data_IF_934993884397
#
_entry.id   IF_934993884397
#
_cell.length_a   1.000
_cell.length_b   1.000
_cell.length_c   1.000
_cell.angle_alpha   90.00
_cell.angle_beta   90.00
_cell.angle_gamma   90.00
#
_symmetry.space_group_name_H-M   'P 1'
#
loop_
_entity.id
_entity.type
_entity.pdbx_description
1 polymer ?
#
# COMPACT_ATOMS: atom_id res chain seq x y z
N UNK A 1 -6.17 -32.53 -1.56
CA UNK A 1 -5.54 -31.75 -2.53
C UNK A 1 -6.71 -30.89 -2.59
N UNK A 2 -6.16 -29.54 -2.09
CA UNK A 2 -7.41 -28.73 -2.07
C UNK A 2 -6.67 -26.92 -2.58
N UNK A 3 -7.21 -26.12 -2.79
CA UNK A 3 -6.25 -25.55 -3.57
C UNK A 3 -7.15 -24.00 -2.28
N UNK A 4 -5.98 -23.16 -1.78
CA UNK A 4 -6.42 -21.91 -1.18
C UNK A 4 -6.37 -20.86 -2.75
N UNK A 5 -7.58 -20.21 -2.95
CA UNK A 5 -7.77 -19.20 -3.61
C UNK A 5 -6.96 -18.00 -3.28
N UNK A 6 -5.76 -17.25 -3.26
CA UNK A 6 -5.27 -16.29 -3.60
C UNK A 6 -6.06 -15.21 -4.41
N UNK A 7 -7.15 -14.58 -3.62
CA UNK A 7 -7.62 -13.85 -4.35
C UNK A 7 -8.15 -12.60 -3.33
N UNK A 8 -7.60 -11.61 -3.11
CA UNK A 8 -7.65 -10.28 -2.22
C UNK A 8 -8.75 -9.46 -2.81
N UNK A 9 -10.00 -9.92 -2.38
CA UNK A 9 -11.28 -9.67 -3.06
C UNK A 9 -12.06 -9.62 -1.84
N UNK A 10 -12.11 -8.31 -0.79
CA UNK A 10 -12.70 -8.29 0.12
C UNK A 10 -14.76 -7.92 -0.31
N UNK A 11 -15.51 -8.72 -0.10
CA UNK A 11 -16.78 -8.96 0.01
C UNK A 11 -17.77 -9.65 1.51
N UNK A 12 -17.90 -8.80 2.53
CA UNK A 12 -18.71 -9.88 3.55
C UNK A 12 -19.47 -8.44 4.24
N UNK A 13 -20.30 -9.22 4.54
CA UNK A 13 -21.88 -8.12 6.00
C UNK A 13 -21.70 -8.50 6.96
N UNK A 14 -22.01 -7.12 7.56
CA UNK A 14 -22.95 -7.05 8.59
C UNK A 14 -22.98 -7.86 10.17
N UNK A 15 -22.90 -7.04 11.20
CA UNK A 15 -23.78 -7.12 12.27
C UNK A 15 -23.56 -7.04 14.22
N UNK A 16 -24.22 -5.55 14.32
CA UNK A 16 -24.64 -5.50 15.74
C UNK A 16 -23.32 -4.84 16.73
N UNK A 17 -23.98 -3.74 17.34
CA UNK A 17 -23.52 -2.82 18.16
C UNK A 17 -22.83 -2.81 19.41
N UNK A 18 -22.59 -1.87 20.37
CA UNK A 18 -22.88 -0.99 21.71
C UNK A 18 -22.49 -0.27 22.00
N UNK A 19 -22.93 1.10 22.98
CA UNK A 19 -22.68 1.89 23.81
C UNK A 19 -21.35 3.20 23.80
N UNK A 20 -21.79 4.35 24.64
CA UNK A 20 -21.13 5.15 25.05
C UNK A 20 -21.26 5.69 26.27
N UNK A 21 -19.86 6.83 26.87
CA UNK A 21 -19.40 7.36 27.50
C UNK A 21 -18.37 8.22 27.24
N UNK A 22 -18.22 9.51 27.48
CA UNK A 22 -18.79 10.38 28.53
C UNK A 22 -17.46 11.36 28.92
N UNK A 23 -17.94 12.64 28.43
CA UNK A 23 -16.44 13.52 28.24
C UNK A 23 -16.15 14.07 29.50
N UNK A 24 -14.75 14.39 30.13
CA UNK A 24 -14.20 15.48 30.77
C UNK A 24 -13.91 16.49 30.09
N UNK A 25 -14.05 18.36 30.19
CA UNK A 25 -13.60 19.35 29.46
C UNK A 25 -12.27 20.14 30.32
N UNK A 26 -11.32 20.49 29.64
CA UNK A 26 -10.09 21.40 29.87
C UNK A 26 -9.80 22.48 28.72
N UNK A 27 -9.46 23.30 29.47
CA UNK A 27 -9.57 24.55 28.46
C UNK A 27 -8.60 25.16 27.27
N UNK A 28 -9.04 25.51 26.33
CA UNK A 28 -8.76 26.01 25.02
C UNK A 28 -7.31 26.23 25.25
N UNK A 29 -5.94 25.73 24.41
CA UNK A 29 -4.67 26.50 23.75
C UNK A 29 -5.56 26.06 22.14
N UNK A 30 -4.78 27.75 22.01
CA UNK A 30 -5.09 28.89 20.50
C UNK A 30 -4.77 27.77 19.41
N UNK A 31 -5.43 27.68 18.64
CA UNK A 31 -5.56 26.70 17.14
C UNK A 31 -4.21 26.92 16.63
N UNK A 32 -3.55 25.55 16.30
CA UNK A 32 -2.28 25.35 15.94
C UNK A 32 -3.37 25.68 14.46
N UNK A 33 -2.78 26.40 13.34
CA UNK A 33 -3.08 26.48 11.82
C UNK A 33 -3.39 24.68 11.58
N UNK A 34 -3.88 24.07 10.98
CA UNK A 34 -4.44 22.98 10.52
C UNK A 34 -3.96 23.08 9.12
N UNK A 35 -2.75 22.35 9.01
CA UNK A 35 -2.24 22.09 7.56
C UNK A 35 -3.82 22.05 6.26
N UNK A 36 -3.54 22.96 5.60
CA UNK A 36 -4.94 22.90 4.42
C UNK A 36 -5.04 21.58 4.29
N UNK A 37 -6.11 20.77 4.04
CA UNK A 37 -6.60 19.81 3.44
C UNK A 37 -5.64 19.13 2.26
N UNK A 38 -5.15 18.17 2.22
CA UNK A 38 -4.56 17.41 0.90
C UNK A 38 -5.59 17.05 -0.31
N UNK A 39 -5.06 17.42 -1.36
CA UNK A 39 -6.55 17.31 -2.45
C UNK A 39 -5.28 16.18 -3.16
N UNK A 40 -6.33 15.37 -4.33
CA UNK A 40 -6.25 14.13 -5.10
C UNK A 40 -4.74 14.71 -5.82
N UNK A 41 -3.29 14.03 -6.53
CA UNK A 41 -2.41 14.78 -7.23
C UNK A 41 -3.09 15.03 -8.11
N UNK A 42 -2.69 16.06 -9.34
CA UNK A 42 -2.99 16.47 -10.66
C UNK A 42 -1.86 15.69 -11.46
N UNK A 43 -2.32 14.89 -12.48
CA UNK A 43 -1.07 13.92 -13.15
C UNK A 43 -0.58 15.05 -14.61
N UNK A 44 0.43 15.62 -14.91
CA UNK A 44 0.51 16.72 -16.22
C UNK A 44 -0.07 15.59 -17.28
N UNK A 45 -0.52 16.31 -18.48
CA UNK A 45 -1.04 16.05 -19.69
C UNK A 45 -0.20 15.20 -20.04
N UNK A 46 0.95 15.61 -21.03
CA UNK A 46 2.40 15.87 -21.67
C UNK A 46 3.25 14.62 -20.84
N UNK A 47 3.73 13.97 -21.90
CA UNK A 47 4.78 13.06 -21.43
C UNK A 47 6.05 13.72 -21.17
N UNK A 48 6.37 14.55 -21.70
CA UNK A 48 7.66 15.30 -21.38
C UNK A 48 7.83 16.12 -19.72
N UNK A 49 6.15 16.57 -19.42
CA UNK A 49 6.19 17.49 -18.15
C UNK A 49 5.79 15.97 -17.41
N UNK A 50 5.36 15.32 -17.26
CA UNK A 50 5.75 13.71 -16.22
C UNK A 50 6.80 13.63 -16.34
N UNK A 51 7.86 12.76 -17.28
CA UNK A 51 8.75 13.26 -17.22
C UNK A 51 9.91 13.62 -16.10
N UNK A 52 9.68 14.79 -16.23
CA UNK A 52 10.91 16.07 -15.39
C UNK A 52 9.66 15.72 -14.42
N UNK A 53 8.86 15.80 -13.95
CA UNK A 53 8.11 15.54 -12.80
C UNK A 53 8.61 13.94 -12.05
N UNK A 54 8.55 13.22 -12.69
CA UNK A 54 8.84 11.89 -11.69
C UNK A 54 10.27 12.19 -11.78
N UNK A 55 11.82 12.67 -12.43
CA UNK A 55 13.04 13.10 -12.04
C UNK A 55 12.71 14.04 -11.21
N UNK A 56 12.19 14.96 -10.81
CA UNK A 56 12.12 15.36 -9.54
C UNK A 56 11.83 14.97 -8.37
N UNK A 57 10.64 14.26 -8.17
CA UNK A 57 10.29 13.57 -7.55
C UNK A 57 10.68 12.61 -6.93
N UNK A 58 11.62 11.15 -7.81
CA UNK A 58 12.82 10.68 -7.33
C UNK A 58 14.08 11.46 -6.75
N UNK A 59 14.15 12.30 -6.98
CA UNK A 59 15.52 13.12 -6.64
C UNK A 59 14.85 13.38 -4.89
N UNK A 60 13.61 14.02 -5.02
CA UNK A 60 13.23 15.03 -3.72
C UNK A 60 13.24 13.79 -2.45
N UNK A 61 12.50 12.70 -3.30
CA UNK A 61 12.37 11.21 -2.06
C UNK A 61 13.37 10.96 -1.86
N UNK A 62 14.67 10.95 -2.47
CA UNK A 62 16.02 10.50 -2.00
C UNK A 62 16.74 11.79 -0.85
N UNK A 63 15.75 12.12 -1.05
CA UNK A 63 17.51 13.45 -0.39
C UNK A 63 16.94 13.49 0.67
N UNK A 64 17.84 13.02 1.58
CA UNK A 64 18.21 13.44 3.02
C UNK A 64 17.75 14.89 3.44
N UNK A 65 17.89 15.93 2.82
CA UNK A 65 17.38 17.08 3.52
C UNK A 65 16.29 17.78 2.84
N UNK A 66 15.57 16.61 2.30
CA UNK A 66 14.00 17.03 1.66
C UNK A 66 12.92 17.08 3.46
N UNK A 67 12.35 18.63 3.55
CA UNK A 67 11.53 18.41 4.94
C UNK A 67 10.66 17.42 4.47
N UNK A 68 10.41 16.92 5.97
CA UNK A 68 9.54 15.46 6.45
C UNK A 68 8.38 15.94 6.26
N UNK A 69 7.33 17.21 6.08
CA UNK A 69 6.60 17.91 6.00
C UNK A 69 5.84 18.11 4.34
N UNK A 70 7.38 18.06 3.32
CA UNK A 70 6.87 17.84 2.21
C UNK A 70 6.77 16.35 1.26
N UNK A 71 7.09 14.85 1.97
CA UNK A 71 7.27 14.01 1.67
C UNK A 71 5.87 13.10 1.57
N UNK A 72 4.71 13.28 2.16
CA UNK A 72 3.32 12.78 2.08
C UNK A 72 3.12 13.19 0.83
N UNK A 73 2.75 14.52 0.31
CA UNK A 73 2.58 15.01 -1.08
C UNK A 73 3.28 14.78 -2.13
N UNK A 74 4.53 14.41 -1.74
CA UNK A 74 5.77 14.38 -3.02
C UNK A 74 5.47 12.36 -3.09
N UNK A 75 5.17 11.35 -1.81
CA UNK A 75 4.70 10.74 -2.47
C UNK A 75 3.75 9.81 -2.92
N UNK A 76 2.48 10.61 -2.38
CA UNK A 76 1.55 10.50 -3.09
C UNK A 76 0.98 11.09 -4.53
N UNK A 77 2.02 12.29 -5.38
CA UNK A 77 2.08 12.47 -6.43
C UNK A 77 2.60 11.48 -7.23
N UNK A 78 3.81 10.97 -6.45
CA UNK A 78 4.65 9.90 -7.17
C UNK A 78 3.82 8.84 -7.55
N UNK A 79 2.75 8.66 -6.44
CA UNK A 79 2.47 7.50 -6.57
C UNK A 79 1.14 7.39 -7.87
N UNK A 80 0.18 8.63 -7.81
CA UNK A 80 -0.78 8.78 -8.72
C UNK A 80 -0.11 8.59 -10.13
N UNK A 81 0.90 9.41 -10.28
CA UNK A 81 1.63 9.64 -11.57
C UNK A 81 1.72 7.78 -12.20
N UNK A 82 2.10 6.81 -11.59
CA UNK A 82 2.25 5.94 -11.55
C UNK A 82 1.16 4.59 -12.17
N UNK A 83 0.35 5.17 -11.19
CA UNK A 83 -1.08 4.79 -11.63
C UNK A 83 -1.60 5.27 -12.85
N UNK A 84 -1.51 6.62 -12.73
CA UNK A 84 -2.10 6.50 -14.28
C UNK A 84 -1.36 5.65 -15.38
N UNK A 85 -0.19 6.22 -15.28
CA UNK A 85 0.45 5.37 -16.30
C UNK A 85 0.20 4.01 -16.56
N UNK A 86 0.26 3.48 -15.32
CA UNK A 86 -0.23 2.01 -15.51
C UNK A 86 -1.31 1.50 -16.29
N UNK A 87 -2.00 2.12 -16.45
CA UNK A 87 -3.33 1.74 -17.14
C UNK A 87 -3.07 2.65 -18.80
N UNK A 88 -2.30 3.11 -18.90
CA UNK A 88 -2.14 3.58 -20.34
C UNK A 88 -0.49 3.23 -20.66
N UNK A 89 -0.37 1.98 -21.42
CA UNK A 89 0.84 1.65 -22.06
C UNK A 89 2.00 2.44 -22.97
N UNK A 90 1.00 3.42 -24.03
CA UNK A 90 1.16 3.96 -25.12
C UNK A 90 2.06 5.25 -24.14
N UNK A 91 0.98 6.02 -23.46
CA UNK A 91 1.93 7.17 -22.88
C UNK A 91 3.02 6.64 -21.94
N UNK A 92 2.58 5.56 -21.19
CA UNK A 92 4.07 5.32 -20.25
C UNK A 92 5.21 4.70 -21.29
N UNK A 93 5.02 4.31 -22.05
CA UNK A 93 6.34 4.42 -23.25
C UNK A 93 7.14 5.62 -23.42
N UNK A 94 6.38 6.62 -23.76
CA UNK A 94 6.74 7.60 -24.51
C UNK A 94 7.16 8.52 -22.87
N UNK A 95 6.91 8.11 -21.90
CA UNK A 95 7.44 8.67 -20.94
C UNK A 95 8.74 8.14 -19.92
N UNK A 96 9.13 7.11 -20.46
CA UNK A 96 9.97 5.96 -19.99
C UNK A 96 11.30 6.60 -20.91
N UNK A 97 11.07 6.71 -22.48
CA UNK A 97 11.84 7.18 -23.22
C UNK A 97 12.47 8.82 -22.69
N UNK A 98 11.88 9.40 -22.38
CA UNK A 98 12.37 10.58 -21.68
C UNK A 98 13.06 10.76 -20.78
N UNK A 99 13.03 9.44 -19.86
CA UNK A 99 13.64 9.40 -18.48
C UNK A 99 15.00 9.17 -18.50
N UNK A 100 16.02 9.92 -17.48
CA UNK A 100 17.72 9.28 -17.39
C UNK A 100 17.44 7.97 -17.17
N UNK A 101 18.15 7.13 -17.16
CA UNK A 101 18.60 5.68 -17.25
C UNK A 101 18.83 5.48 -15.37
N UNK A 102 18.62 5.97 -14.78
CA UNK A 102 18.73 5.69 -13.00
C UNK A 102 16.94 5.49 -13.36
N UNK A 103 16.26 6.26 -13.30
CA UNK A 103 15.04 6.80 -13.21
C UNK A 103 13.78 6.06 -14.35
N UNK A 104 14.88 5.33 -15.60
CA UNK A 104 13.68 4.65 -16.60
C UNK A 104 13.77 3.67 -15.80
N UNK A 105 14.34 2.41 -14.87
CA UNK A 105 14.59 1.52 -14.28
C UNK A 105 13.96 1.42 -12.68
N UNK A 106 13.77 2.32 -12.01
CA UNK A 106 12.71 2.84 -11.51
C UNK A 106 11.06 3.02 -11.58
N UNK A 107 10.90 3.37 -13.04
CA UNK A 107 9.66 3.71 -13.50
C UNK A 107 9.35 2.65 -13.80
N UNK A 108 10.23 1.29 -14.83
CA UNK A 108 9.70 0.61 -15.41
C UNK A 108 9.07 -0.88 -13.83
N UNK A 109 10.21 -1.09 -13.40
CA UNK A 109 9.62 -1.47 -11.53
C UNK A 109 8.16 -1.29 -11.25
N UNK A 110 7.89 -0.17 -11.29
CA UNK A 110 6.95 0.61 -10.74
C UNK A 110 5.34 0.08 -11.77
N UNK A 111 5.22 0.71 -12.67
CA UNK A 111 4.88 -0.11 -13.77
C UNK A 111 4.51 -1.02 -14.12
N UNK A 112 5.63 -2.17 -13.77
CA UNK A 112 5.62 -3.78 -13.91
C UNK A 112 4.59 -3.82 -13.17
N UNK A 113 4.97 -4.03 -11.31
CA UNK A 113 4.77 -4.27 -10.45
C UNK A 113 3.04 -3.68 -10.27
N UNK A 114 2.42 -2.56 -10.91
CA UNK A 114 0.95 -2.02 -10.58
C UNK A 114 -0.11 -2.72 -11.71
N UNK A 115 0.49 -2.94 -12.92
CA UNK A 115 0.54 -4.17 -13.95
C UNK A 115 0.09 -5.29 -13.85
N UNK A 116 0.99 -6.39 -12.83
CA UNK A 116 0.40 -7.21 -12.25
C UNK A 116 -0.61 -7.49 -11.07
N UNK A 117 -0.59 -6.42 -10.61
CA UNK A 117 -1.80 -6.27 -9.45
C UNK A 117 -3.07 -5.93 -10.59
N UNK A 118 -3.17 -4.93 -11.48
CA UNK A 118 -4.32 -4.85 -12.28
C UNK A 118 -4.37 -6.20 -13.08
N UNK A 119 -3.99 -6.89 -13.41
CA UNK A 119 -4.46 -8.30 -14.36
C UNK A 119 -4.62 -9.19 -13.00
N UNK A 120 -4.31 -8.91 -11.66
CA UNK A 120 -5.32 -9.80 -10.87
C UNK A 120 -6.48 -9.81 -10.74
N UNK A 121 -7.01 -8.23 -10.42
CA UNK A 121 -8.24 -7.61 -10.08
C UNK A 121 -9.05 -7.31 -11.61
N UNK A 122 -9.95 -8.35 -12.07
CA UNK A 122 -11.02 -8.44 -13.26
C UNK A 122 -12.02 -7.71 -13.12
N UNK A 123 -12.51 -7.04 -12.14
CA UNK A 123 -13.22 -6.72 -10.96
C UNK A 123 -13.52 -5.07 -10.50
N UNK A 124 -14.40 -4.39 -11.32
CA UNK A 124 -14.48 -2.91 -10.43
C UNK A 124 -15.82 -3.11 -9.62
N UNK A 125 -15.30 -2.71 -8.24
CA UNK A 125 -16.53 -2.98 -7.51
C UNK A 125 -17.13 -1.54 -7.56
N UNK A 126 -18.70 -1.37 -6.86
CA UNK A 126 -19.45 -0.24 -6.86
C UNK A 126 -19.84 0.31 -5.72
N UNK A 127 -18.77 -0.62 -4.54
CA UNK A 127 -19.03 -0.24 -3.04
C UNK A 127 -17.67 0.54 -2.68
N UNK A 128 -17.32 1.40 -2.16
CA UNK A 128 -15.98 1.57 -1.26
C UNK A 128 -16.21 0.43 0.44
N UNK A 129 -15.10 -0.14 0.38
CA UNK A 129 -14.96 -1.07 1.51
C UNK A 129 -14.97 -0.74 2.77
N UNK A 130 -15.56 -1.57 3.62
CA UNK A 130 -15.76 -1.37 5.57
C UNK A 130 -14.50 -1.34 6.23
N UNK A 131 -13.21 -0.31 5.61
CA UNK A 131 -12.19 -0.37 5.82
C UNK A 131 -12.32 0.66 7.25
N UNK A 132 -11.11 1.11 8.00
CA UNK A 132 -10.77 2.26 8.37
C UNK A 132 -9.04 2.42 7.68
N UNK A 133 -8.75 3.53 7.40
CA UNK A 133 -7.41 4.16 6.95
C UNK A 133 -6.69 4.43 7.99
N UNK A 134 -5.91 3.99 8.59
CA UNK A 134 -4.99 4.66 9.75
C UNK A 134 -3.35 4.94 9.08
N UNK A 135 -3.03 5.98 10.41
CA UNK A 135 -1.47 6.55 9.49
C UNK A 135 -0.56 5.15 9.61
N UNK A 136 0.51 4.90 8.84
CA UNK A 136 1.55 3.88 9.62
C UNK A 136 2.25 4.25 10.72
N UNK A 137 2.64 2.74 10.88
CA UNK A 137 4.17 2.67 11.81
C UNK A 137 4.95 3.37 11.48
N UNK A 138 5.60 4.42 12.32
CA UNK A 138 6.58 5.04 11.85
C UNK A 138 7.62 4.62 10.90
N UNK A 139 8.06 5.17 9.84
CA UNK A 139 8.94 4.33 9.44
C UNK A 139 10.24 3.73 9.80
N UNK A 140 11.15 4.89 11.04
CA UNK A 140 12.41 4.00 11.73
C UNK A 140 11.70 2.87 12.55
N UNK A 141 10.57 2.56 13.06
CA UNK A 141 9.82 1.35 13.87
C UNK A 141 9.98 0.35 12.95
N UNK A 142 9.21 0.84 11.59
CA UNK A 142 8.86 -0.51 10.33
C UNK A 142 10.39 -1.14 10.35
N UNK A 143 11.51 -0.49 9.85
CA UNK A 143 12.59 -0.67 9.18
C UNK A 143 13.15 -1.50 10.37
N UNK A 144 13.11 -1.08 11.84
CA UNK A 144 13.58 -1.77 12.93
C UNK A 144 13.21 -3.17 13.16
N UNK A 145 11.42 -2.93 13.10
CA UNK A 145 10.57 -4.80 12.88
C UNK A 145 11.52 -5.45 11.62
N UNK A 146 11.92 -5.04 10.78
CA UNK A 146 11.67 -5.82 9.42
C UNK A 146 13.57 -6.51 9.65
N UNK A 147 14.30 -5.40 10.23
CA UNK A 147 15.59 -6.25 10.28
C UNK A 147 15.60 -6.92 11.33
N UNK A 148 14.98 -6.80 12.60
CA UNK A 148 14.71 -7.67 13.42
C UNK A 148 14.32 -8.76 13.28
N UNK A 149 13.38 -9.16 12.04
CA UNK A 149 12.61 -10.29 11.46
C UNK A 149 13.62 -11.19 10.59
N UNK A 150 14.32 -10.22 9.67
CA UNK A 150 15.61 -10.60 9.20
C UNK A 150 17.00 -11.59 10.00
N UNK A 151 17.17 -10.52 10.62
CA UNK A 151 18.22 -11.17 12.02
C UNK A 151 17.61 -12.55 12.56
N UNK A 152 16.17 -12.86 12.40
CA UNK A 152 16.19 -13.89 13.32
C UNK A 152 15.29 -15.18 12.59
N UNK A 153 15.45 -15.00 11.40
CA UNK A 153 15.17 -15.72 10.39
C UNK A 153 16.04 -15.93 8.79
N UNK A 154 16.53 -14.56 8.43
CA UNK A 154 17.16 -14.80 6.82
C UNK A 154 16.46 -14.05 5.63
N UNK A 155 15.31 -14.14 6.20
CA UNK A 155 14.22 -13.59 5.03
C UNK A 155 14.40 -11.95 5.20
N UNK A 156 15.38 -11.15 3.97
CA UNK A 156 15.89 -10.17 3.97
C UNK A 156 14.90 -9.14 4.37
N UNK A 157 15.02 -7.71 4.88
CA UNK A 157 14.07 -6.61 5.30
C UNK A 157 12.97 -6.14 4.05
N UNK A 158 13.73 -6.03 2.83
CA UNK A 158 13.05 -5.60 1.59
C UNK A 158 11.81 -6.63 0.75
N UNK A 159 12.21 -8.05 1.57
CA UNK A 159 11.09 -8.61 1.47
C UNK A 159 10.07 -8.74 2.28
N UNK A 160 9.98 -7.85 3.39
CA UNK A 160 9.27 -8.19 4.42
C UNK A 160 8.62 -6.58 4.05
N UNK A 161 9.48 -5.25 3.67
CA UNK A 161 9.03 -4.07 3.74
C UNK A 161 8.06 -4.15 2.20
N UNK A 162 8.36 -5.34 1.32
CA UNK A 162 7.39 -5.33 0.39
C UNK A 162 6.14 -5.95 0.11
N UNK A 163 6.03 -7.21 1.07
CA UNK A 163 4.79 -7.96 1.54
C UNK A 163 4.11 -6.78 1.95
N UNK A 164 4.22 -5.98 3.56
CA UNK A 164 3.54 -5.04 3.99
C UNK A 164 3.28 -3.78 3.23
N UNK A 165 3.70 -3.62 2.14
CA UNK A 165 3.42 -2.74 1.15
C UNK A 165 1.99 -3.12 0.42
N UNK A 166 2.04 -4.15 -0.17
CA UNK A 166 1.75 -4.92 -1.17
C UNK A 166 0.20 -5.48 -0.50
N UNK A 167 0.63 -5.61 1.38
CA UNK A 167 -0.94 -5.99 1.78
C UNK A 167 -1.83 -5.06 2.17
N UNK A 168 -1.36 -4.41 2.84
CA UNK A 168 -1.71 -2.94 4.03
C UNK A 168 -1.50 -1.80 3.36
N UNK A 169 -0.37 -1.09 2.39
CA UNK A 169 0.04 0.34 2.58
C UNK A 169 1.06 0.30 3.89
N UNK A 170 1.63 -0.66 4.08
CA UNK A 170 2.49 -0.22 5.63
C UNK A 170 1.82 -0.38 6.51
N UNK A 171 0.52 -1.03 6.45
CA UNK A 171 -0.49 -1.22 7.81
C UNK A 171 -1.24 -0.13 7.97
N UNK A 172 -0.96 0.80 6.83
CA UNK A 172 -2.46 1.61 6.60
C UNK A 172 -3.95 1.10 6.74
N UNK A 173 -4.31 -0.09 6.30
CA UNK A 173 -5.55 -0.84 6.47
C UNK A 173 -6.41 -1.56 7.16
N UNK A 174 -6.49 -0.45 8.34
CA UNK A 174 -7.24 -1.63 9.32
C UNK A 174 -8.40 -2.32 8.79
N UNK A 175 -8.55 -3.02 8.17
CA UNK A 175 -10.28 -3.68 7.81
C UNK A 175 -9.53 -5.23 7.61
N UNK A 176 -10.67 -6.33 7.85
CA UNK A 176 -10.84 -7.60 7.56
C UNK A 176 -11.11 -7.76 6.34
N UNK A 177 -10.58 -8.83 5.53
CA UNK A 177 -9.89 -9.21 3.96
C UNK A 177 -11.85 -9.86 3.93
N UNK A 178 -12.24 -10.35 2.68
CA UNK A 178 -12.88 -11.63 2.39
C UNK A 178 -12.55 -12.47 2.83
N UNK A 179 -11.29 -13.25 3.18
CA UNK A 179 -10.77 -14.44 3.60
C UNK A 179 -11.03 -14.10 5.20
N UNK A 180 -11.47 -13.53 6.23
CA UNK A 180 -10.92 -13.29 7.17
C UNK A 180 -9.76 -12.75 7.38
N UNK A 181 -8.75 -12.17 6.66
CA UNK A 181 -7.17 -11.53 6.76
C UNK A 181 -7.22 -10.53 7.46
N UNK A 182 -6.46 -10.57 8.64
CA UNK A 182 -6.23 -9.37 9.93
C UNK A 182 -5.13 -8.87 9.82
N UNK A 183 -4.89 -7.37 10.42
CA UNK A 183 -3.77 -6.95 10.67
C UNK A 183 -2.35 -6.54 9.48
N UNK A 184 -1.19 -5.78 9.56
CA UNK A 184 -0.90 -5.11 8.89
C UNK A 184 -0.21 -6.17 7.50
N UNK A 185 0.02 -7.52 8.05
CA UNK A 185 0.70 -8.16 7.14
C UNK A 185 -0.30 -9.65 6.94
N UNK A 186 -1.82 -8.82 6.55
CA UNK A 186 -2.87 -9.65 5.76
C UNK A 186 -2.54 -11.45 6.91
N UNK A 187 -2.84 -11.81 8.11
CA UNK A 187 -2.71 -13.30 8.51
C UNK A 187 -4.41 -13.80 8.73
N UNK A 188 -4.20 -14.74 7.82
CA UNK A 188 -5.39 -15.88 8.34
C UNK A 188 -4.86 -16.56 9.25
N UNK A 189 -6.19 -16.11 10.55
CA UNK A 189 -6.44 -16.39 12.31
C UNK A 189 -5.99 -17.92 12.44
N UNK A 190 -5.97 -18.63 11.14
CA UNK A 190 -5.87 -20.27 10.84
C UNK A 190 -4.15 -20.42 10.80
N UNK A 191 -3.89 -19.47 9.91
CA UNK A 191 -2.28 -19.53 9.64
C UNK A 191 -1.40 -18.91 10.78
N UNK A 192 -1.99 -17.91 11.63
CA UNK A 192 -1.68 -17.07 13.23
C UNK A 192 -1.38 -18.23 13.88
N UNK A 193 -2.56 -19.36 14.42
CA UNK A 193 -2.28 -20.59 14.94
C UNK A 193 -1.65 -21.43 14.98
N UNK A 194 -1.00 -21.51 13.35
CA UNK A 194 0.05 -22.33 13.21
C UNK A 194 1.19 -22.45 14.20
N UNK A 195 1.56 -23.63 14.76
CA UNK A 195 2.86 -23.56 15.55
C UNK A 195 4.02 -23.02 15.22
N UNK A 196 4.23 -22.26 15.55
CA UNK A 196 6.06 -21.37 15.51
C UNK A 196 5.61 -20.28 14.29
N UNK A 197 4.52 -19.87 13.67
CA UNK A 197 3.91 -18.74 13.39
C UNK A 197 3.39 -17.19 13.74
N UNK A 198 2.16 -17.16 14.49
CA UNK A 198 1.68 -16.37 15.42
C UNK A 198 2.38 -16.06 16.61
N UNK A 199 2.58 -15.25 17.21
CA UNK A 199 3.04 -14.71 18.68
C UNK A 199 2.87 -13.54 18.88
N UNK A 200 1.85 -13.66 20.19
CA UNK A 200 0.88 -11.87 20.24
C UNK A 200 0.22 -11.29 19.50
N UNK A 201 0.12 -10.41 19.31
CA UNK A 201 -1.22 -9.89 18.80
C UNK A 201 -1.15 -9.64 16.78
N UNK A 202 -1.82 -10.26 16.52
CA UNK A 202 -2.07 -10.10 15.06
C UNK A 202 -1.84 -8.91 14.29
N UNK A 203 -2.62 -7.79 14.98
CA UNK A 203 -2.59 -6.30 14.64
C UNK A 203 -1.64 -5.88 14.97
N UNK A 204 -0.92 -5.91 15.68
CA UNK A 204 0.77 -5.54 16.66
C UNK A 204 1.40 -5.47 15.08
N UNK A 205 1.90 -4.29 14.45
CA UNK A 205 2.91 -4.29 13.47
C UNK A 205 3.92 -5.41 13.92
N UNK A 206 4.62 -5.33 15.11
CA UNK A 206 5.96 -5.86 15.49
C UNK A 206 5.78 -7.06 15.18
N UNK A 207 4.54 -7.41 15.77
CA UNK A 207 4.44 -8.93 16.25
C UNK A 207 4.25 -9.63 14.86
N UNK A 208 3.39 -9.02 13.50
CA UNK A 208 2.89 -9.11 12.97
C UNK A 208 4.11 -9.31 11.61
N UNK A 209 5.18 -8.83 11.53
CA UNK A 209 6.15 -8.80 10.55
C UNK A 209 7.06 -9.89 11.08
N UNK A 210 7.06 -9.99 12.15
CA UNK A 210 7.67 -11.05 12.63
C UNK A 210 7.64 -12.23 12.61
N UNK A 211 5.84 -12.89 12.44
CA UNK A 211 4.97 -14.15 12.03
C UNK A 211 5.14 -13.94 10.23
N UNK A 212 5.42 -12.73 9.55
CA UNK A 212 5.73 -12.77 8.05
C UNK A 212 6.62 -13.77 7.59
N UNK A 213 7.52 -13.23 8.40
CA UNK A 213 9.41 -13.84 8.38
C UNK A 213 9.21 -15.24 8.63
N UNK A 214 8.45 -15.60 9.81
CA UNK A 214 8.78 -17.02 10.26
C UNK A 214 7.57 -18.11 9.12
N UNK A 215 6.56 -17.46 8.90
CA UNK A 215 5.71 -18.20 7.70
C UNK A 215 6.67 -18.33 6.48
N UNK A 216 7.37 -16.76 5.73
CA UNK A 216 7.63 -17.20 4.19
C UNK A 216 8.97 -18.24 4.44
N UNK A 217 9.59 -18.38 5.67
CA UNK A 217 10.72 -19.30 6.13
C UNK A 217 10.20 -20.92 6.07
N UNK A 218 8.54 -21.41 6.59
CA UNK A 218 8.02 -22.35 6.62
C UNK A 218 7.62 -22.34 5.08
N UNK A 219 7.60 -21.43 4.14
CA UNK A 219 7.12 -21.83 2.85
C UNK A 219 8.38 -22.26 1.79
N UNK A 220 9.14 -22.38 1.94
CA UNK A 220 10.41 -21.83 1.95
C UNK A 220 10.94 -20.91 0.86
N UNK A 221 11.11 -19.89 1.68
CA UNK A 221 11.68 -18.38 1.17
C UNK A 221 13.28 -18.67 1.45
N UNK A 222 13.75 -19.18 2.48
CA UNK A 222 15.56 -19.21 2.22
C UNK A 222 15.89 -20.12 1.18
N UNK A 223 14.74 -21.03 0.67
CA UNK A 223 15.54 -21.43 -1.00
C UNK A 223 15.35 -20.95 -2.28
N UNK A 224 14.12 -20.33 -1.90
CA UNK A 224 13.41 -19.76 -3.16
C UNK A 224 12.33 -18.64 -2.20
N UNK A 225 12.35 -17.42 -2.54
CA UNK A 225 11.56 -16.13 -2.03
C UNK A 225 10.52 -16.63 -2.91
N UNK A 226 10.60 -16.63 -4.23
CA UNK A 226 9.42 -16.76 -4.97
C UNK A 226 8.42 -18.40 -5.01
N UNK A 227 8.99 -19.15 -3.60
CA UNK A 227 8.13 -20.20 -3.30
C UNK A 227 7.87 -20.09 -1.89
N UNK A 228 8.59 -19.17 -0.87
CA UNK A 228 7.97 -18.32 -0.37
C UNK A 228 6.82 -17.64 -0.73
N UNK A 229 6.74 -16.77 -1.27
CA UNK A 229 5.56 -16.08 -1.77
C UNK A 229 4.43 -16.65 -2.18
N UNK A 230 4.89 -17.82 -3.27
CA UNK A 230 3.67 -18.27 -3.66
C UNK A 230 2.71 -19.36 -2.55
N UNK A 231 3.56 -19.71 -1.23
CA UNK A 231 2.93 -19.99 0.13
C UNK A 231 2.21 -18.97 0.96
N UNK A 232 2.65 -17.73 0.46
CA UNK A 232 2.19 -16.60 1.40
C UNK A 232 0.76 -16.29 0.14
N UNK A 233 0.58 -16.39 -0.78
CA UNK A 233 -0.51 -16.01 -1.96
C UNK A 233 -0.53 -16.79 -3.10
N UNK A 234 -1.28 -17.54 -3.16
CA UNK A 234 -0.95 -18.72 -4.80
C UNK A 234 -1.20 -17.53 -6.07
N UNK A 235 -0.65 -16.97 -6.40
CA UNK A 235 -0.74 -15.87 -7.61
C UNK A 235 0.85 -15.68 -7.96
N UNK A 236 1.42 -16.10 -9.04
CA UNK A 236 2.77 -16.00 -9.77
C UNK A 236 2.50 -14.27 -10.04
N UNK A 237 1.39 -13.76 -10.12
CA UNK A 237 1.36 -12.09 -10.80
C UNK A 237 1.87 -11.17 -9.10
N UNK A 238 0.92 -11.78 -8.10
CA UNK A 238 1.69 -11.28 -6.58
C UNK A 238 2.95 -11.77 -6.33
N UNK A 239 3.64 -12.75 -6.67
CA UNK A 239 4.91 -13.00 -6.36
C UNK A 239 5.98 -11.92 -7.40
N UNK A 240 5.55 -12.05 -8.62
CA UNK A 240 6.21 -10.89 -9.28
C UNK A 240 6.35 -9.68 -9.19
N UNK A 241 5.25 -8.83 -8.46
CA UNK A 241 4.90 -7.37 -8.33
C UNK A 241 5.62 -7.27 -6.65
N UNK A 242 5.86 -8.89 -5.61
CA UNK A 242 6.60 -8.29 -4.19
C UNK A 242 7.93 -8.37 -4.90
N UNK A 243 8.54 -9.15 -5.68
CA UNK A 243 9.80 -9.55 -6.49
C UNK A 243 10.32 -8.15 -6.79
N UNK A 244 9.12 -7.16 -7.40
CA UNK A 244 9.93 -5.57 -8.54
C UNK A 244 10.23 -4.75 -7.31
N UNK A 245 9.08 -5.07 -6.53
CA UNK A 245 9.30 -3.91 -5.11
C UNK A 245 10.59 -4.51 -4.65
N UNK A 246 10.85 -5.76 -4.24
CA UNK A 246 12.25 -6.08 -3.65
C UNK A 246 13.52 -5.84 -4.21
N UNK A 247 13.33 -6.45 -5.96
CA UNK A 247 14.59 -5.34 -6.50
C UNK A 247 15.54 -4.20 -6.70
N UNK A 248 13.77 -3.55 -6.64
CA UNK A 248 14.02 -1.69 -6.32
C UNK A 248 14.79 -1.50 -5.23
N UNK A 249 14.39 -2.23 -4.06
CA UNK A 249 14.39 -1.89 -2.52
C UNK A 249 16.35 -2.10 -2.34
N UNK A 250 16.66 -3.51 -2.91
CA UNK A 250 17.94 -3.63 -3.11
C UNK A 250 18.65 -2.60 -3.81
N UNK A 251 18.27 -2.60 -4.83
CA UNK A 251 18.98 -1.66 -5.64
C UNK A 251 19.04 -0.38 -5.01
N UNK A 252 18.75 -0.24 -4.79
CA UNK A 252 18.38 1.57 -4.01
C UNK A 252 17.20 1.63 -2.90
N UNK A 253 18.07 1.01 -1.59
CA UNK A 253 16.98 1.26 0.04
C UNK A 253 16.50 2.60 0.22
N UNK A 254 16.91 3.82 -0.08
CA UNK A 254 16.29 5.15 -0.60
C UNK A 254 14.84 5.45 -1.10
N UNK A 255 14.68 4.56 -1.74
CA UNK A 255 13.02 3.99 -2.32
C UNK A 255 12.02 3.68 -1.54
N UNK A 256 12.69 3.06 -0.43
CA UNK A 256 11.70 3.07 0.82
C UNK A 256 10.39 4.60 1.35
N UNK A 257 11.72 5.61 1.40
CA UNK A 257 11.12 6.78 1.47
C UNK A 257 9.69 7.31 0.68
N UNK A 258 9.81 6.65 -0.51
CA UNK A 258 8.64 7.34 -1.44
C UNK A 258 7.48 5.97 -1.49
N UNK A 259 7.75 4.73 -1.36
CA UNK A 259 6.69 3.61 -1.17
C UNK A 259 5.80 4.11 0.80
N UNK A 260 6.89 4.61 2.11
CA UNK A 260 6.43 4.79 3.23
C UNK A 260 5.50 5.88 2.57
N UNK A 261 5.57 7.08 1.84
CA UNK A 261 4.60 7.58 1.77
C UNK A 261 3.33 7.73 0.74
N UNK A 262 3.31 6.51 -0.03
CA UNK A 262 2.17 5.94 -0.62
C UNK A 262 0.84 5.80 0.06
N UNK A 263 -0.08 6.53 -0.71
CA UNK A 263 -1.60 6.33 0.14
C UNK A 263 -2.38 5.28 -0.42
N UNK A 264 -3.54 4.80 0.04
CA UNK A 264 -4.52 4.19 0.12
C UNK A 264 -5.37 4.41 -1.18
N UNK A 265 -5.34 3.42 -2.35
CA UNK A 265 -6.10 3.83 -3.46
C UNK A 265 -6.65 2.65 -4.13
N UNK A 266 -8.35 2.88 -3.79
CA UNK A 266 -9.29 1.88 -4.05
C UNK A 266 -9.85 1.65 -5.71
N UNK A 267 -9.47 0.96 -6.72
CA UNK A 267 -9.76 0.94 -7.65
C UNK A 267 -11.52 0.50 -7.94
N UNK A 268 -11.98 1.25 -7.85
CA UNK A 268 -13.75 1.36 -8.35
C UNK A 268 -13.86 0.94 -9.31
N UNK A 269 -15.70 1.03 -9.77
CA UNK A 269 -15.98 1.52 -11.19
C UNK A 269 -16.18 2.48 -11.87
N UNK A 270 -15.92 3.92 -10.54
CA UNK A 270 -16.21 4.84 -10.91
C UNK A 270 -14.58 5.72 -10.76
N UNK A 271 -13.74 4.87 -10.82
CA UNK A 271 -12.29 5.22 -10.99
C UNK A 271 -11.37 4.63 -10.12
N UNK A 272 -10.35 5.37 -9.87
CA UNK A 272 -9.42 5.14 -9.05
C UNK A 272 -9.93 6.03 -7.96
N UNK A 273 -10.40 5.52 -6.48
CA UNK A 273 -10.51 6.38 -5.47
C UNK A 273 -9.54 6.92 -4.77
N UNK A 274 -8.84 7.76 -4.02
CA UNK A 274 -7.80 7.87 -2.66
C UNK A 274 -8.69 7.82 -1.64
N UNK A 275 -7.97 6.82 -0.80
CA UNK A 275 -9.33 6.56 0.61
C UNK A 275 -7.97 7.49 1.55
N UNK A 276 -8.03 8.38 2.17
CA UNK A 276 -6.65 9.10 3.17
C UNK A 276 -7.00 8.87 4.45
N UNK A 277 -6.04 8.91 5.23
CA UNK A 277 -5.91 8.48 6.81
C UNK A 277 -7.14 9.38 7.29
N UNK A 278 -8.15 8.57 8.35
CA UNK A 278 -9.48 9.36 8.54
C UNK A 278 -10.20 8.45 8.25
N UNK A 279 -10.17 7.85 6.61
CA UNK A 279 -11.32 7.41 6.27
C UNK A 279 -11.87 6.20 6.77
N UNK A 280 -13.04 5.90 7.26
CA UNK A 280 -13.79 5.35 8.32
C UNK A 280 -15.04 4.57 7.48
N UNK A 281 -15.20 3.08 7.44
CA UNK A 281 -16.85 2.75 7.17
C UNK A 281 -17.03 1.33 8.05
N UNK A 282 -18.22 1.18 9.03
CA UNK A 282 -18.04 0.15 9.37
C UNK A 282 -19.33 -0.49 8.40
N UNK A 283 -19.71 -0.15 7.12
CA UNK A 283 -20.34 -1.47 6.19
C UNK A 283 -20.10 -0.49 5.00
N UNK A 284 -19.84 -1.75 3.82
CA UNK A 284 -19.93 -0.73 2.89
C UNK A 284 -20.55 0.07 1.75
N UNK A 285 -20.31 0.94 1.87
CA UNK A 285 -20.79 2.34 1.05
C UNK A 285 -20.90 2.10 -0.42
N UNK A 286 -22.24 2.68 -1.36
CA UNK A 286 -21.98 2.77 -2.96
C UNK A 286 -21.10 4.36 -2.81
N UNK A 287 -20.32 3.30 -4.31
CA UNK A 287 -19.11 4.66 -4.52
C UNK A 287 -19.96 6.00 -4.86
N UNK A 288 -20.80 6.32 -5.82
CA UNK A 288 -21.62 7.36 -5.70
C UNK A 288 -21.94 8.35 -4.48
N UNK A 289 -22.36 7.91 -3.49
CA UNK A 289 -22.96 7.70 -2.07
C UNK A 289 -21.24 8.31 -1.56
N UNK A 290 -20.31 7.92 -1.33
CA UNK A 290 -18.93 8.17 -0.95
C UNK A 290 -18.49 9.56 -1.87
N UNK A 291 -18.70 9.67 -2.85
CA UNK A 291 -17.54 10.81 -3.84
C UNK A 291 -18.83 12.06 -3.37
N UNK A 292 -20.01 11.76 -3.15
CA UNK A 292 -21.06 13.03 -2.40
C UNK A 292 -20.73 13.28 -1.53
N UNK A 293 -20.05 12.91 -0.60
CA UNK A 293 -19.57 13.39 0.83
C UNK A 293 -17.95 13.58 0.46
N UNK A 294 -17.54 13.03 0.19
CA UNK A 294 -15.93 13.20 0.12
C UNK A 294 -15.57 13.08 -1.62
N UNK A 295 -15.83 14.67 -2.11
CA UNK A 295 -15.29 14.61 -3.48
C UNK A 295 -14.22 14.63 -3.61
N UNK A 296 -13.39 15.09 -2.84
CA UNK A 296 -11.57 15.35 -3.15
C UNK A 296 -10.85 13.89 -3.20
N UNK A 297 -11.80 12.97 -3.14
CA UNK A 297 -11.33 11.13 -2.89
C UNK A 297 -11.53 11.04 -4.73
N UNK A 298 -12.17 11.35 -5.27
CA UNK A 298 -12.70 11.01 -6.76
C UNK A 298 -10.98 11.82 -7.53
N UNK A 299 -10.47 10.27 -8.80
CA UNK A 299 -9.72 11.14 -9.17
C UNK A 299 -9.99 12.27 -10.37
N UNK A 300 -8.79 12.76 -10.87
CA UNK A 300 -9.00 14.00 -11.35
C UNK A 300 -9.72 13.94 -12.33
N UNK A 301 -11.11 14.07 -13.07
CA UNK A 301 -11.28 14.17 -14.51
C UNK A 301 -10.20 14.19 -15.40
N UNK A 302 -9.97 13.00 -16.36
CA UNK A 302 -9.32 13.02 -17.38
C UNK A 302 -10.04 13.92 -18.45
N UNK A 303 -9.13 14.96 -18.71
CA UNK A 303 -9.58 15.83 -20.09
C UNK A 303 -9.84 14.78 -21.05
N UNK A 304 -10.87 15.17 -21.51
CA UNK A 304 -11.79 14.64 -22.88
C UNK A 304 -10.84 14.41 -24.09
#
# INVERSE_FOLDING_TARGET
>A
MTRPAGLVLAVALAGFSVAAGGVACSPLSAPIAQPAPRSYPRVPGDASAIARRLVELETLLRDPVTPAADLPDLGHQQQVIYRVLSADRQRSAAVIQQLPSRWRSVAERHLAARRAFLAMSKRRPTRVPAWRIIPPEPLPQLLSHYRKAEAATGIDWEVLAAVNLVETGMGRIDGVSVANAQGPMQFLPTTWAEAGIGKGDIRNPHDAIQAAARYLVRRGGLKSIRRGLWGYNNSDLYGEAVLLYVSLLKDDPQAIVGLYHWEIHYNAQQGDLWLPVGYEQLQPLPVERYLQLNPRSAPPRTPG
#
